data_IF_846569737435
#
_entry.id   IF_846569737435
#
_cell.length_a   1.000
_cell.length_b   1.000
_cell.length_c   1.000
_cell.angle_alpha   90.00
_cell.angle_beta   90.00
_cell.angle_gamma   90.00
#
_symmetry.space_group_name_H-M   'P 1'
#
loop_
_entity.id
_entity.type
_entity.pdbx_description
1 polymer ?
#
# COMPACT_ATOMS: atom_id res chain seq x y z
N UNK A 1 1.29 15.42 -1.74
CA UNK A 1 0.44 14.50 -2.41
C UNK A 1 -0.74 16.05 -2.28
N UNK A 2 -1.84 16.23 -2.52
CA UNK A 2 -2.58 17.05 -2.10
C UNK A 2 -4.16 16.28 -2.37
N UNK A 3 -5.08 16.30 -1.73
CA UNK A 3 -6.14 15.75 -1.84
C UNK A 3 -7.10 16.87 -2.76
N UNK A 4 -7.91 16.42 -3.78
CA UNK A 4 -8.57 17.14 -4.53
C UNK A 4 -10.19 16.64 -5.28
N UNK A 5 -10.45 15.23 -4.84
CA UNK A 5 -11.75 15.15 -4.71
C UNK A 5 -12.16 13.90 -4.80
N UNK A 6 -13.33 13.39 -4.81
CA UNK A 6 -13.75 12.47 -4.90
C UNK A 6 -14.45 11.84 -6.58
N UNK A 7 -14.36 10.91 -7.12
CA UNK A 7 -15.00 10.52 -8.32
C UNK A 7 -15.50 9.02 -8.43
N UNK A 8 -16.27 8.93 -9.52
CA UNK A 8 -16.77 7.57 -9.97
C UNK A 8 -16.41 7.11 -10.88
N UNK A 9 -15.72 5.50 -11.09
CA UNK A 9 -14.84 5.54 -12.27
C UNK A 9 -15.29 3.92 -12.05
N UNK A 10 -15.43 3.34 -13.93
CA UNK A 10 -15.78 2.35 -13.90
C UNK A 10 -14.17 1.18 -13.39
N UNK A 11 -14.30 0.30 -12.89
CA UNK A 11 -12.97 -1.10 -12.55
C UNK A 11 -12.28 -0.93 -13.71
N UNK A 12 -13.27 -0.83 -15.02
CA UNK A 12 -11.95 -1.11 -16.51
C UNK A 12 -11.00 -0.13 -16.73
N UNK A 13 -11.48 1.26 -15.82
CA UNK A 13 -10.63 2.36 -15.95
C UNK A 13 -9.60 2.18 -14.80
N UNK A 14 -9.10 1.68 -13.77
CA UNK A 14 -8.85 1.36 -12.68
C UNK A 14 -7.42 0.39 -12.99
N UNK A 15 -6.47 0.99 -13.04
CA UNK A 15 -5.00 0.36 -13.17
C UNK A 15 -4.07 0.77 -11.99
N UNK A 16 -3.47 -0.78 -11.47
CA UNK A 16 -2.72 -0.60 -9.95
C UNK A 16 -1.23 0.58 -10.54
N UNK A 17 -1.17 1.16 -9.55
CA UNK A 17 0.02 2.06 -9.56
C UNK A 17 1.25 1.38 -9.10
N UNK A 18 2.48 0.94 -9.39
CA UNK A 18 3.83 0.57 -8.99
C UNK A 18 3.13 -1.39 -8.57
N UNK A 19 5.03 -1.37 -8.20
CA UNK A 19 4.66 -2.84 -7.55
C UNK A 19 4.04 -2.58 -5.97
N UNK A 20 3.37 -2.59 -5.78
CA UNK A 20 2.40 -2.82 -4.48
C UNK A 20 2.58 -4.35 -4.15
N UNK A 21 2.00 -4.55 -2.92
CA UNK A 21 2.02 -6.08 -2.29
C UNK A 21 1.16 -7.21 -3.08
N UNK A 22 1.70 -7.93 -3.06
CA UNK A 22 1.25 -9.34 -3.75
C UNK A 22 -0.62 -9.68 -3.04
N UNK A 23 -1.09 -10.05 -4.05
CA UNK A 23 -2.54 -9.53 -3.63
C UNK A 23 -2.54 -11.25 -2.90
N UNK A 24 -3.12 -11.01 -1.88
CA UNK A 24 -3.52 -12.41 -1.17
C UNK A 24 -5.08 -12.98 -1.45
N UNK A 25 -5.06 -14.24 -2.25
CA UNK A 25 -6.42 -14.47 -2.40
C UNK A 25 -7.22 -15.31 -1.05
N UNK A 26 -6.77 -15.31 0.00
CA UNK A 26 -7.86 -15.18 1.43
C UNK A 26 -8.08 -14.57 1.48
N UNK A 27 -7.94 -13.32 1.91
CA UNK A 27 -8.61 -11.81 1.39
C UNK A 27 -9.70 -11.49 0.43
N UNK A 28 -9.57 -11.28 -0.01
CA UNK A 28 -9.85 -11.19 -1.68
C UNK A 28 -11.22 -12.05 -1.44
N UNK A 29 -10.93 -13.58 -1.32
CA UNK A 29 -12.52 -14.45 -0.81
C UNK A 29 -13.38 -13.71 0.08
N UNK A 30 -12.46 -13.45 1.10
CA UNK A 30 -13.55 -13.03 2.36
C UNK A 30 -13.98 -11.88 2.37
N UNK A 31 -13.14 -10.63 1.16
CA UNK A 31 -13.87 -9.98 0.70
C UNK A 31 -15.41 -10.28 -0.02
N UNK A 32 -15.22 -10.89 -1.16
CA UNK A 32 -16.12 -11.45 -2.39
C UNK A 32 -17.18 -12.04 -1.16
N UNK A 33 -16.92 -12.55 -0.01
CA UNK A 33 -18.09 -13.13 0.60
C UNK A 33 -18.46 -11.77 1.65
N UNK A 34 -18.39 -11.17 2.05
CA UNK A 34 -18.46 -9.68 2.67
C UNK A 34 -19.43 -9.00 1.50
N UNK A 35 -18.79 -8.71 0.23
CA UNK A 35 -19.62 -8.10 -0.98
C UNK A 35 -21.03 -8.77 -1.36
N UNK A 36 -20.90 -10.00 -1.48
CA UNK A 36 -22.02 -10.67 -1.84
C UNK A 36 -23.14 -10.46 -0.75
N UNK A 37 -22.81 -10.25 0.86
CA UNK A 37 -23.70 -10.62 2.05
C UNK A 37 -24.03 -8.97 2.01
N UNK A 38 -23.81 -8.24 1.78
CA UNK A 38 -23.85 -6.68 2.23
C UNK A 38 -24.15 -5.78 1.37
N UNK A 39 -24.54 -6.30 0.05
CA UNK A 39 -25.09 -5.68 -1.07
C UNK A 39 -23.77 -4.02 -1.32
N UNK A 40 -22.63 -4.56 -1.95
CA UNK A 40 -21.55 -3.47 -2.42
C UNK A 40 -22.07 -1.82 -2.17
N UNK A 41 -22.02 -1.52 -1.32
CA UNK A 41 -22.23 0.57 -1.29
C UNK A 41 -21.31 0.58 -1.93
N UNK A 42 -20.65 0.73 -2.86
CA UNK A 42 -19.27 1.36 -3.32
C UNK A 42 -18.92 2.77 -3.50
N UNK A 43 -20.09 3.50 -2.85
CA UNK A 43 -20.02 4.94 -2.23
C UNK A 43 -19.98 5.14 -0.91
N UNK A 44 -20.03 4.04 -0.30
CA UNK A 44 -19.37 4.57 1.10
C UNK A 44 -18.22 4.79 1.25
N UNK A 45 -17.56 5.70 2.36
CA UNK A 45 -16.40 6.48 2.31
C UNK A 45 -15.10 5.15 2.86
N UNK A 46 -15.57 4.19 3.37
CA UNK A 46 -14.85 3.20 3.91
C UNK A 46 -14.26 2.13 2.88
N UNK A 47 -15.62 2.49 1.71
CA UNK A 47 -14.90 1.41 0.27
C UNK A 47 -14.30 2.31 -0.59
N UNK A 48 -13.55 3.74 -0.32
CA UNK A 48 -13.16 4.48 -1.79
C UNK A 48 -11.79 3.74 -1.26
N UNK A 49 -11.18 3.83 -2.98
CA UNK A 49 -10.02 3.83 -3.35
C UNK A 49 -8.82 4.52 -3.33
N UNK A 50 -8.04 4.95 -3.66
CA UNK A 50 -6.73 6.08 -3.56
C UNK A 50 -6.17 6.16 -4.72
N UNK A 51 -6.61 7.07 -5.44
CA UNK A 51 -6.08 7.20 -6.66
C UNK A 51 -5.05 8.25 -7.13
N UNK A 52 -3.79 8.58 -7.92
CA UNK A 52 -2.70 9.24 -8.35
C UNK A 52 -2.97 9.96 -9.65
N UNK A 53 -2.86 11.30 -9.39
CA UNK A 53 -3.00 11.93 -10.69
C UNK A 53 -1.68 13.13 -11.11
N UNK A 54 -1.31 13.27 -11.70
CA UNK A 54 -0.48 14.64 -12.12
C UNK A 54 -1.34 16.11 -12.36
N UNK A 55 -0.84 16.87 -12.62
CA UNK A 55 -2.05 18.07 -12.85
C UNK A 55 -2.49 18.37 -14.18
N UNK A 56 -1.49 17.78 -15.00
CA UNK A 56 -1.71 17.47 -16.70
C UNK A 56 -3.38 16.47 -16.73
N UNK A 57 -2.98 15.48 -16.10
CA UNK A 57 -4.22 14.50 -15.75
C UNK A 57 -5.68 15.19 -14.87
N UNK A 58 -5.04 16.02 -13.98
CA UNK A 58 -5.96 16.94 -13.06
C UNK A 58 -6.54 18.00 -14.85
N UNK A 59 -5.99 19.00 -14.96
CA UNK A 59 -6.53 19.66 -15.96
C UNK A 59 -7.73 18.99 -16.97
N UNK A 60 -7.01 17.65 -17.49
CA UNK A 60 -8.06 16.63 -18.17
C UNK A 60 -8.89 16.22 -17.74
N UNK A 61 -9.08 16.04 -16.69
CA UNK A 61 -10.09 15.22 -16.11
C UNK A 61 -11.04 16.78 -15.36
N UNK A 62 -10.78 17.51 -15.47
CA UNK A 62 -12.09 18.92 -15.39
C UNK A 62 -12.37 19.22 -16.32
N UNK A 63 -11.23 19.09 -17.70
CA UNK A 63 -12.30 19.38 -18.87
C UNK A 63 -13.16 18.01 -18.94
N UNK A 64 -13.10 16.73 -18.84
CA UNK A 64 -13.75 15.60 -19.58
C UNK A 64 -15.24 15.93 -18.43
N UNK A 65 -14.73 16.15 -17.51
CA UNK A 65 -15.86 16.61 -16.57
C UNK A 65 -16.93 17.96 -16.45
N UNK A 66 -16.08 18.83 -16.86
CA UNK A 66 -16.65 20.40 -17.45
C UNK A 66 -17.24 20.87 -16.20
N UNK A 67 -16.11 20.27 -14.87
CA UNK A 67 -16.42 21.17 -13.94
C UNK A 67 -15.13 21.63 -13.27
N UNK A 68 -15.13 22.35 -12.65
CA UNK A 68 -14.13 23.45 -11.67
C UNK A 68 -13.65 22.81 -10.27
N UNK A 69 -12.07 23.39 -9.70
CA UNK A 69 -11.31 22.90 -9.00
C UNK A 69 -12.20 23.06 -8.12
N UNK A 70 -12.92 23.52 -7.36
CA UNK A 70 -13.46 23.85 -6.26
C UNK A 70 -14.79 22.92 -6.26
N UNK A 71 -15.71 22.94 -7.64
CA UNK A 71 -16.77 22.15 -7.19
C UNK A 71 -16.22 20.25 -6.89
N UNK A 72 -15.01 20.10 -6.79
CA UNK A 72 -14.24 19.14 -6.74
C UNK A 72 -14.25 18.53 -5.52
N UNK A 73 -14.00 20.15 -4.90
CA UNK A 73 -13.93 20.58 -3.51
C UNK A 73 -15.05 19.50 -2.66
N UNK A 74 -16.17 20.40 -3.19
CA UNK A 74 -17.62 20.59 -2.52
C UNK A 74 -18.11 19.01 -2.58
N UNK A 75 -17.53 17.99 -3.71
CA UNK A 75 -17.91 16.34 -3.75
C UNK A 75 -17.73 15.98 -2.83
N UNK A 76 -16.71 16.30 -2.50
CA UNK A 76 -16.24 15.86 -0.85
C UNK A 76 -17.39 15.87 0.57
N UNK A 77 -17.91 17.34 0.43
CA UNK A 77 -18.81 17.10 1.07
C UNK A 77 -20.65 16.60 0.88
N UNK A 78 -20.50 16.98 -0.55
CA UNK A 78 -21.72 16.86 -0.69
C UNK A 78 -22.57 14.94 -0.91
N UNK A 79 -21.13 14.19 -0.89
CA UNK A 79 -21.29 12.47 -1.65
C UNK A 79 -21.94 12.28 -2.56
N UNK A 80 -22.24 13.52 -3.61
CA UNK A 80 -22.09 13.16 -4.91
C UNK A 80 -21.08 13.57 -5.64
N UNK A 81 -20.82 11.91 -6.30
CA UNK A 81 -19.70 11.76 -6.84
C UNK A 81 -19.66 11.95 -8.60
N UNK A 82 -19.04 12.86 -9.79
CA UNK A 82 -19.18 12.58 -10.50
C UNK A 82 -18.57 11.52 -11.40
N UNK A 83 -19.32 10.90 -12.30
CA UNK A 83 -18.25 9.84 -13.25
C UNK A 83 -18.00 10.11 -14.09
N UNK A 84 -16.58 9.58 -13.88
CA UNK A 84 -15.56 9.06 -15.23
C UNK A 84 -15.46 8.12 -16.08
N UNK A 85 -16.04 7.91 -16.99
CA UNK A 85 -15.43 6.64 -17.92
C UNK A 85 -14.99 7.25 -18.91
N UNK A 86 -14.44 7.68 -19.16
CA UNK A 86 -13.10 7.98 -20.59
C UNK A 86 -12.03 8.33 -20.37
N UNK A 87 -11.33 7.52 -19.05
CA UNK A 87 -9.85 7.92 -18.58
C UNK A 87 -9.58 6.90 -18.18
N UNK A 88 -8.10 6.26 -18.04
CA UNK A 88 -7.43 5.53 -17.35
C UNK A 88 -6.96 6.17 -15.77
N UNK A 89 -7.44 5.61 -14.38
CA UNK A 89 -6.74 6.52 -13.12
C UNK A 89 -6.10 5.04 -12.72
N UNK A 90 -4.31 5.97 -12.12
CA UNK A 90 -3.86 4.91 -11.50
C UNK A 90 -4.28 4.72 -10.12
N UNK A 91 -4.05 3.95 -9.30
CA UNK A 91 -4.71 3.65 -8.17
C UNK A 91 -3.75 2.84 -7.02
N UNK A 92 -3.47 3.49 -5.58
CA UNK A 92 -2.39 2.92 -5.10
C UNK A 92 -3.05 2.14 -3.74
N UNK A 93 -3.81 2.16 -3.34
CA UNK A 93 -4.76 1.85 -2.16
C UNK A 93 -6.17 1.16 -2.45
N UNK A 94 -6.58 0.10 -2.38
CA UNK A 94 -7.40 -0.78 -3.18
C UNK A 94 -7.09 -1.90 -3.62
N UNK A 95 -6.31 -2.52 -3.42
CA UNK A 95 -5.70 -3.67 -4.62
C UNK A 95 -6.69 -4.89 -4.39
N UNK A 96 -6.79 -5.31 -3.10
CA UNK A 96 -7.69 -6.60 -2.75
C UNK A 96 -8.98 -6.36 -2.66
N UNK A 97 -9.75 -5.07 -2.78
CA UNK A 97 -10.73 -4.50 -2.51
C UNK A 97 -11.38 -4.55 -4.28
N UNK A 98 -10.53 -3.99 -5.22
CA UNK A 98 -10.59 -4.17 -6.41
C UNK A 98 -10.94 -5.07 -7.22
N UNK A 99 -9.73 -6.41 -6.77
CA UNK A 99 -10.01 -7.75 -7.10
C UNK A 99 -11.20 -8.19 -6.60
N UNK A 100 -11.55 -8.07 -6.04
CA UNK A 100 -12.79 -8.88 -5.23
C UNK A 100 -13.86 -8.19 -6.10
N UNK A 101 -13.49 -7.26 -6.26
CA UNK A 101 -14.73 -6.50 -6.99
C UNK A 101 -15.21 -7.13 -8.14
N UNK A 102 -13.61 -6.88 -8.99
CA UNK A 102 -13.88 -7.81 -10.29
C UNK A 102 -14.15 -8.78 -10.30
N UNK A 103 -14.05 -9.91 -9.22
CA UNK A 103 -14.12 -10.82 -9.45
C UNK A 103 -16.02 -11.16 -9.06
N UNK A 104 -16.78 -10.16 -8.91
CA UNK A 104 -18.01 -10.20 -8.61
C UNK A 104 -18.92 -9.78 -9.48
N UNK A 105 -18.19 -8.54 -10.14
CA UNK A 105 -19.06 -7.66 -11.02
C UNK A 105 -18.19 -6.95 -12.19
N UNK A 106 -17.81 -7.20 -13.12
CA UNK A 106 -17.03 -6.34 -14.31
C UNK A 106 -16.81 -4.88 -14.50
N UNK A 107 -18.68 -4.83 -14.02
CA UNK A 107 -19.25 -3.41 -15.04
C UNK A 107 -19.64 -2.51 -13.54
N UNK A 108 -18.86 -2.84 -12.29
CA UNK A 108 -19.14 -1.51 -10.97
C UNK A 108 -18.32 -0.46 -11.44
N UNK A 109 -18.73 0.37 -10.73
CA UNK A 109 -18.69 1.75 -10.67
C UNK A 109 -18.18 1.70 -8.59
N UNK A 110 -17.16 2.29 -8.69
CA UNK A 110 -16.14 2.64 -7.67
C UNK A 110 -16.14 4.08 -7.23
N UNK A 111 -15.82 4.48 -6.31
CA UNK A 111 -15.55 5.86 -5.90
C UNK A 111 -14.12 5.88 -5.34
N UNK A 112 -13.54 6.82 -6.31
CA UNK A 112 -11.88 7.18 -5.84
C UNK A 112 -11.71 8.16 -5.07
N UNK A 113 -10.64 8.69 -4.30
CA UNK A 113 -10.23 9.60 -3.68
C UNK A 113 -8.83 10.14 -4.87
N UNK A 114 -9.15 11.21 -5.07
CA UNK A 114 -7.82 11.80 -6.17
C UNK A 114 -7.11 12.50 -5.45
N UNK A 115 -5.42 12.14 -5.55
CA UNK A 115 -4.97 12.35 -5.27
C UNK A 115 -3.54 13.47 -5.98
N UNK A 116 -3.44 14.47 -6.18
CA UNK A 116 -2.48 15.42 -7.01
C UNK A 116 -1.62 15.17 -6.31
N UNK A 117 -0.39 14.92 -7.01
CA UNK A 117 1.24 14.81 -7.08
C UNK A 117 2.14 15.96 -8.30
N UNK A 118 2.58 16.76 -7.57
CA UNK A 118 3.58 17.74 -8.31
C UNK A 118 4.80 16.68 -9.04
N UNK A 119 4.19 15.53 -10.02
CA UNK A 119 4.95 14.85 -10.66
C UNK A 119 4.12 14.92 -12.16
N UNK A 120 5.53 14.41 -13.48
CA UNK A 120 4.84 13.84 -14.35
C UNK A 120 4.95 12.53 -14.96
N UNK A 121 4.13 11.72 -15.82
CA UNK A 121 4.47 10.47 -16.47
C UNK A 121 5.05 10.09 -16.94
N UNK A 122 6.12 9.36 -16.78
CA UNK A 122 7.60 9.24 -17.54
C UNK A 122 6.51 7.97 -18.49
N UNK A 123 6.20 7.05 -17.53
CA UNK A 123 5.76 6.09 -18.01
C UNK A 123 4.57 5.38 -17.27
N UNK A 124 2.87 5.99 -17.50
CA UNK A 124 1.67 5.60 -17.52
C UNK A 124 1.46 4.27 -17.26
N UNK A 125 1.04 3.00 -16.52
CA UNK A 125 0.87 3.86 -15.10
C UNK A 125 2.04 3.73 -13.99
N UNK A 126 3.44 3.05 -14.35
CA UNK A 126 4.27 2.57 -13.70
C UNK A 126 5.53 3.39 -12.53
N UNK A 127 5.55 4.19 -13.66
CA UNK A 127 7.04 5.77 -13.35
C UNK A 127 6.48 7.16 -13.54
N UNK A 128 6.51 7.62 -12.01
CA UNK A 128 6.34 9.05 -12.24
C UNK A 128 7.89 9.81 -11.97
N UNK A 129 8.11 10.69 -12.80
CA UNK A 129 9.06 11.75 -12.87
C UNK A 129 8.62 12.87 -11.67
N UNK A 130 9.57 13.33 -10.54
CA UNK A 130 9.37 14.14 -10.00
C UNK A 130 10.27 15.18 -9.99
N UNK A 131 10.00 16.43 -9.88
CA UNK A 131 11.17 17.50 -9.76
C UNK A 131 12.04 17.35 -9.25
N UNK A 132 11.54 16.68 -8.48
CA UNK A 132 13.12 16.51 -6.57
C UNK A 132 13.13 15.07 -6.23
N UNK A 133 14.27 14.57 -6.15
CA UNK A 133 13.98 13.14 -5.71
C UNK A 133 13.81 12.23 -4.72
N UNK A 134 13.10 13.46 -3.44
CA UNK A 134 13.18 13.12 -2.18
C UNK A 134 10.91 13.35 -2.42
N UNK A 135 10.67 13.83 -3.41
CA UNK A 135 9.12 13.33 -3.69
C UNK A 135 8.90 12.26 -4.11
N UNK A 136 9.57 11.62 -5.09
CA UNK A 136 9.77 9.92 -5.77
C UNK A 136 9.50 9.27 -4.50
N UNK A 137 10.85 9.20 -3.84
CA UNK A 137 10.47 8.43 -3.07
C UNK A 137 9.34 8.29 -1.27
N UNK A 138 9.17 9.79 -1.54
CA UNK A 138 7.66 9.88 -0.16
C UNK A 138 6.91 9.48 -1.25
N UNK A 139 6.48 9.21 -2.42
CA UNK A 139 5.25 8.64 -3.01
C UNK A 139 5.27 7.20 -3.08
N UNK A 140 6.68 6.80 -3.45
CA UNK A 140 6.95 5.43 -3.61
C UNK A 140 6.31 4.06 -1.71
N UNK A 141 6.79 5.42 -0.80
CA UNK A 141 6.60 5.56 0.46
C UNK A 141 5.12 5.11 0.88
N UNK A 142 4.38 6.33 0.65
CA UNK A 142 3.51 6.61 0.32
C UNK A 142 2.16 5.15 0.02
N UNK A 143 2.84 5.32 -0.98
CA UNK A 143 1.96 3.68 -1.95
C UNK A 143 2.09 2.92 -1.19
N UNK A 144 3.59 2.49 -0.46
CA UNK A 144 4.10 1.11 0.20
C UNK A 144 2.81 1.24 1.64
N UNK A 145 3.22 2.64 2.02
CA UNK A 145 2.34 2.78 4.10
C UNK A 145 1.03 2.48 3.85
N UNK A 146 0.17 3.03 2.55
CA UNK A 146 -0.99 3.04 2.19
C UNK A 146 -1.88 2.07 1.46
N UNK A 147 -1.30 1.18 1.01
CA UNK A 147 -2.04 -0.15 0.91
C UNK A 147 -2.65 -1.29 1.60
N UNK A 148 -2.88 -0.46 2.58
CA UNK A 148 -3.33 -1.07 4.01
C UNK A 148 -4.56 -1.76 4.13
N UNK A 149 -4.60 -2.96 3.28
CA UNK A 149 -5.77 -3.91 2.94
C UNK A 149 -5.65 -5.15 4.51
N UNK A 150 -4.52 -5.30 3.98
CA UNK A 150 -3.69 -6.67 5.41
C UNK A 150 -3.39 -5.99 6.33
N UNK A 151 -3.50 -6.38 7.62
CA UNK A 151 -1.94 -5.95 8.50
C UNK A 151 -0.74 -6.69 8.18
N UNK A 152 0.29 -6.10 8.46
CA UNK A 152 1.77 -6.27 8.47
C UNK A 152 2.10 -7.52 8.85
N UNK A 153 2.65 -7.87 7.48
CA UNK A 153 3.71 -9.50 8.45
C UNK A 153 4.75 -9.34 9.12
N UNK A 154 4.94 -9.45 10.20
CA UNK A 154 6.16 -9.54 11.01
C UNK A 154 7.84 -9.71 10.32
N UNK A 155 7.51 -10.07 9.10
CA UNK A 155 8.62 -9.82 7.97
C UNK A 155 8.50 -8.39 7.08
N UNK A 156 7.20 -8.04 6.80
CA UNK A 156 7.46 -6.91 5.63
C UNK A 156 7.38 -5.30 6.86
N UNK A 157 7.48 -5.39 8.48
CA UNK A 157 7.88 -4.97 9.31
C UNK A 157 9.53 -4.80 9.67
N UNK A 158 9.75 -6.39 9.36
CA UNK A 158 11.30 -5.86 9.78
C UNK A 158 11.80 -5.41 8.26
N UNK A 159 11.58 -6.04 6.68
CA UNK A 159 12.09 -5.09 6.13
C UNK A 159 12.34 -3.57 5.84
N UNK A 160 11.15 -2.89 6.22
CA UNK A 160 10.41 -1.63 6.42
C UNK A 160 11.40 -1.27 7.58
N UNK A 161 12.10 -1.62 8.30
CA UNK A 161 12.68 -1.00 9.45
C UNK A 161 13.89 -1.26 8.73
N UNK A 162 14.49 -2.20 8.50
CA UNK A 162 15.66 -2.03 7.72
C UNK A 162 15.85 -0.81 6.71
N UNK A 163 14.90 -0.83 6.06
CA UNK A 163 15.12 -0.04 4.99
C UNK A 163 14.85 1.92 5.11
N UNK A 164 14.61 2.11 6.42
CA UNK A 164 14.30 3.13 6.97
C UNK A 164 15.56 3.45 7.63
N UNK A 165 16.11 2.12 8.18
CA UNK A 165 17.50 2.65 8.98
C UNK A 165 18.57 2.63 7.95
N UNK A 166 18.58 1.95 6.76
CA UNK A 166 19.54 2.35 5.80
C UNK A 166 19.53 3.59 4.95
N UNK A 167 18.19 4.38 5.25
CA UNK A 167 17.69 5.84 4.62
C UNK A 167 18.30 7.00 6.07
N UNK A 168 18.44 6.86 7.16
CA UNK A 168 18.55 7.66 8.14
C UNK A 168 17.27 8.37 8.75
N UNK A 169 15.81 7.54 7.98
CA UNK A 169 14.63 8.29 8.45
C UNK A 169 13.47 7.69 9.64
N UNK A 170 14.42 8.68 11.07
CA UNK A 170 14.23 8.61 11.69
C UNK A 170 12.43 8.68 12.28
N UNK A 171 11.96 9.42 11.55
CA UNK A 171 10.29 9.88 11.86
C UNK A 171 9.30 8.30 11.37
N UNK A 172 9.79 8.18 10.13
CA UNK A 172 9.37 6.77 9.54
C UNK A 172 9.71 5.70 10.62
N UNK A 173 10.56 5.63 10.77
CA UNK A 173 11.18 4.17 11.79
C UNK A 173 10.49 4.25 13.01
N UNK A 174 9.99 5.30 13.76
CA UNK A 174 9.31 5.43 14.77
C UNK A 174 7.92 4.79 14.61
N UNK A 175 7.52 5.31 13.54
CA UNK A 175 5.64 4.95 12.49
C UNK A 175 6.05 3.70 12.64
N UNK A 176 6.67 2.98 11.90
CA UNK A 176 6.79 1.55 11.55
C UNK A 176 6.76 0.89 13.21
N UNK A 177 7.75 1.28 13.77
CA UNK A 177 8.15 0.63 15.43
C UNK A 177 6.35 0.85 16.02
N UNK A 178 5.79 1.99 15.99
CA UNK A 178 4.28 2.32 17.02
C UNK A 178 3.22 0.88 16.77
N UNK A 179 3.48 0.11 15.13
CA UNK A 179 2.67 -0.85 14.54
C UNK A 179 2.72 -1.92 15.65
N UNK A 180 4.14 -2.44 15.87
CA UNK A 180 4.31 -3.35 17.05
C UNK A 180 4.21 -3.47 18.46
N UNK A 181 3.42 -4.64 18.75
CA UNK A 181 3.04 -4.75 19.92
C UNK A 181 4.22 -4.67 21.20
N UNK A 182 4.47 -3.76 22.16
CA UNK A 182 5.51 -3.62 23.13
C UNK A 182 6.69 -5.15 23.21
N UNK A 183 6.07 -6.42 22.69
CA UNK A 183 6.53 -7.57 23.31
C UNK A 183 7.44 -8.00 22.27
N UNK A 184 6.81 -7.71 20.81
CA UNK A 184 7.61 -7.32 19.52
C UNK A 184 8.28 -6.57 19.34
N UNK A 185 8.35 -5.50 19.48
CA UNK A 185 9.05 -4.43 19.67
C UNK A 185 10.54 -4.94 20.76
N UNK A 186 10.76 -5.77 22.32
CA UNK A 186 11.99 -6.13 22.52
C UNK A 186 12.05 -6.90 21.94
N UNK A 187 11.64 -8.02 21.00
CA UNK A 187 11.93 -9.30 20.07
C UNK A 187 12.87 -8.83 19.10
N UNK A 188 12.58 -7.83 18.33
CA UNK A 188 12.85 -7.26 17.47
C UNK A 188 14.09 -6.63 17.83
N UNK A 189 14.08 -5.59 18.87
CA UNK A 189 15.98 -4.70 19.25
C UNK A 189 16.41 -6.22 19.79
N UNK A 190 16.23 -7.60 20.28
CA UNK A 190 17.02 -8.34 20.38
C UNK A 190 17.67 -9.07 19.47
N UNK A 191 16.78 -9.34 18.20
CA UNK A 191 17.01 -9.79 16.86
C UNK A 191 18.18 -8.87 15.99
N UNK A 192 18.11 -7.20 16.42
CA UNK A 192 18.79 -6.76 15.45
C UNK A 192 20.27 -6.45 16.77
N UNK A 193 20.24 -6.68 17.98
CA UNK A 193 21.88 -6.97 18.15
C UNK A 193 22.53 -8.11 17.58
N UNK A 194 21.77 -8.83 17.36
CA UNK A 194 22.43 -10.49 16.48
C UNK A 194 23.13 -10.14 15.30
N UNK A 195 23.96 -9.31 15.03
CA UNK A 195 24.89 -9.41 13.28
C UNK A 195 24.68 -10.43 12.87
N UNK A 196 25.17 -11.73 13.25
CA UNK A 196 25.01 -12.96 12.46
C UNK A 196 23.62 -13.28 11.74
N UNK A 197 22.26 -13.17 12.71
CA UNK A 197 21.08 -13.41 12.36
C UNK A 197 20.75 -12.45 11.32
N UNK A 198 20.74 -11.00 11.74
CA UNK A 198 20.78 -9.90 11.08
C UNK A 198 21.09 -10.05 9.46
N UNK A 199 22.45 -10.56 9.24
CA UNK A 199 23.38 -10.75 7.93
C UNK A 199 22.00 -11.99 7.18
N UNK A 200 21.74 -12.84 7.63
CA UNK A 200 21.19 -13.86 7.01
C UNK A 200 19.72 -13.76 7.07
N UNK A 201 19.21 -12.83 7.56
CA UNK A 201 17.86 -11.98 7.41
C UNK A 201 17.82 -11.00 6.41
N UNK A 202 18.75 -10.09 5.92
CA UNK A 202 19.30 -9.30 5.43
C UNK A 202 19.53 -9.64 3.61
N UNK A 203 20.15 -10.92 3.70
CA UNK A 203 19.91 -11.88 2.18
C UNK A 203 18.66 -12.43 1.70
N UNK A 204 17.83 -12.87 2.80
CA UNK A 204 16.36 -12.98 2.56
C UNK A 204 15.31 -11.59 2.00
N UNK A 205 15.77 -10.29 1.97
CA UNK A 205 15.26 -9.31 1.94
C UNK A 205 14.63 -9.22 0.48
N UNK A 206 15.47 -10.21 -0.46
CA UNK A 206 14.91 -10.00 -2.27
C UNK A 206 14.30 -11.10 -2.24
N UNK A 207 13.93 -11.86 -1.30
CA UNK A 207 12.72 -12.85 -1.49
C UNK A 207 11.76 -12.69 -0.59
N UNK A 208 10.63 -11.46 -1.10
CA UNK A 208 9.70 -11.37 0.04
C UNK A 208 8.46 -12.30 0.48
N UNK A 209 8.88 -13.33 -0.90
CA UNK A 209 7.99 -14.84 0.07
C UNK A 209 8.24 -15.58 1.25
N UNK A 210 9.51 -15.61 1.62
CA UNK A 210 9.87 -16.15 2.45
C UNK A 210 10.00 -15.31 3.73
N UNK A 211 9.72 -14.33 3.72
CA UNK A 211 9.47 -13.52 4.96
C UNK A 211 8.05 -13.48 5.52
N UNK A 212 7.36 -13.62 4.65
CA UNK A 212 6.07 -14.13 5.12
C UNK A 212 5.72 -14.88 6.45
N UNK A 213 6.87 -16.20 6.71
CA UNK A 213 6.61 -16.64 7.77
C UNK A 213 7.04 -16.25 9.10
N UNK A 214 8.16 -15.32 9.05
CA UNK A 214 8.83 -14.42 10.31
C UNK A 214 7.87 -14.48 11.37
N UNK A 215 7.61 -15.18 12.47
CA UNK A 215 6.77 -14.39 13.95
C UNK A 215 8.03 -13.81 14.69
N UNK A 216 7.61 -12.35 14.55
CA UNK A 216 8.78 -11.50 16.01
C UNK A 216 8.06 -11.95 17.29
N UNK A 217 7.13 -12.23 17.20
CA UNK A 217 6.44 -12.66 18.44
C UNK A 217 7.25 -14.34 19.31
N UNK A 218 7.50 -15.00 18.37
CA UNK A 218 8.21 -16.12 18.96
C UNK A 218 9.85 -16.16 18.83
N UNK A 219 10.21 -15.37 18.26
CA UNK A 219 11.92 -15.07 18.27
C UNK A 219 12.32 -15.25 19.58
N UNK A 220 11.68 -14.31 20.57
CA UNK A 220 12.19 -14.08 21.93
C UNK A 220 12.81 -15.53 22.49
N UNK A 221 11.57 -16.02 22.29
CA UNK A 221 12.03 -17.93 22.82
C UNK A 221 12.69 -18.23 22.39
N UNK A 222 12.73 -18.66 20.98
CA UNK A 222 14.23 -18.91 19.77
C UNK A 222 15.20 -18.74 20.55
N UNK A 223 15.55 -16.89 20.76
CA UNK A 223 16.67 -16.39 20.89
C UNK A 223 17.46 -16.53 22.26
N UNK A 224 15.90 -16.83 23.29
CA UNK A 224 16.79 -17.42 24.75
C UNK A 224 17.34 -18.70 24.48
N UNK A 225 16.68 -19.54 23.76
CA UNK A 225 16.93 -21.24 23.84
C UNK A 225 18.41 -21.35 22.68
N UNK A 226 18.84 -20.29 22.66
CA UNK A 226 20.53 -19.86 22.05
C UNK A 226 19.90 -21.20 20.62
N UNK A 227 19.30 -20.95 20.42
CA UNK A 227 19.33 -21.49 18.70
C UNK A 227 19.28 -20.31 17.56
N UNK A 228 20.58 -19.96 17.70
CA UNK A 228 21.00 -18.99 17.08
C UNK A 228 21.48 -19.57 15.45
N UNK A 229 22.18 -20.96 16.21
CA UNK A 229 23.25 -21.30 14.92
C UNK A 229 22.22 -22.43 14.34
N UNK A 230 21.25 -22.78 14.58
CA UNK A 230 20.52 -23.47 13.89
C UNK A 230 19.48 -22.61 12.58
N UNK A 231 18.95 -21.36 13.48
CA UNK A 231 18.47 -19.97 12.74
C UNK A 231 18.90 -19.75 11.65
N UNK A 232 20.45 -19.46 11.97
CA UNK A 232 21.21 -18.79 10.82
C UNK A 232 21.34 -20.20 9.42
N UNK A 233 21.69 -21.39 10.14
CA UNK A 233 22.09 -22.01 9.71
C UNK A 233 20.82 -22.62 7.98
N UNK A 234 19.45 -22.25 8.70
CA UNK A 234 18.10 -22.49 8.13
C UNK A 234 18.27 -21.58 6.96
N UNK A 235 18.37 -20.23 6.98
CA UNK A 235 18.55 -19.12 6.50
C UNK A 235 19.44 -19.13 5.22
N UNK A 236 20.82 -19.90 5.61
CA UNK A 236 22.14 -20.18 4.42
C UNK A 236 21.65 -21.47 3.29
N UNK A 237 20.53 -21.73 3.89
CA UNK A 237 20.50 -23.17 2.83
C UNK A 237 18.97 -23.17 2.54
N UNK A 238 18.36 -21.79 2.24
CA UNK A 238 17.43 -21.89 1.61
C UNK A 238 17.46 -21.00 0.09
#
# INVERSE_FOLDING_TARGET
MELVGVIRCPLNCLVPYGEGRQIDDRIVDRLVRRFRKANCNSNGENHQVHGIITYEDLASILNALQTTKESLYETLERNAYPLLSNRTIAYFRGRHRIAAATALSQNAVWAVRLYCAKANWVSFPAILSFESPRHESHVQDAVEFSACESAYSDGEIYRLVRKYTKANDTSRLAEVRSRLTPCKEVSLNGLLQRSSLVTALDALLEFPGMLGGLQLGNIHKHLALHADSHIKWNFEHI
#
